data_IF_528468160375
#
_entry.id   IF_528468160375
#
_cell.length_a   1.000
_cell.length_b   1.000
_cell.length_c   1.000
_cell.angle_alpha   90.00
_cell.angle_beta   90.00
_cell.angle_gamma   90.00
#
_symmetry.space_group_name_H-M   'P 1'
#
loop_
_entity.id
_entity.type
_entity.pdbx_description
1 polymer ?
#
# COMPACT_ATOMS: atom_id res chain seq x y z
N UNK A 1 7.93 5.37 18.70
CA UNK A 1 7.10 4.33 19.22
C UNK A 1 6.54 3.09 18.08
N UNK A 2 7.11 1.83 18.38
CA UNK A 2 6.41 1.17 17.22
C UNK A 2 5.40 0.62 17.53
N UNK A 3 4.16 0.63 16.42
CA UNK A 3 2.97 0.00 16.20
C UNK A 3 2.96 -1.47 16.43
N UNK A 4 2.15 -1.89 17.07
CA UNK A 4 1.93 -3.26 17.15
C UNK A 4 0.98 -3.78 15.39
N UNK A 5 2.03 -4.48 14.93
CA UNK A 5 1.30 -4.82 13.36
C UNK A 5 -0.03 -5.69 13.98
N UNK A 6 -0.95 -5.52 12.96
CA UNK A 6 -2.39 -6.25 12.46
C UNK A 6 -1.63 -7.46 11.64
N UNK A 7 -3.26 -8.41 11.91
CA UNK A 7 -2.88 -9.51 11.11
C UNK A 7 -2.58 -9.60 9.65
N UNK A 8 -3.29 -8.31 8.98
CA UNK A 8 -3.20 -8.06 7.54
C UNK A 8 -1.87 -7.70 7.19
N UNK A 9 -1.34 -6.70 8.29
CA UNK A 9 -0.06 -5.99 8.03
C UNK A 9 1.55 -6.84 8.18
N UNK A 10 0.82 -8.13 9.29
CA UNK A 10 1.88 -9.00 9.39
C UNK A 10 1.72 -10.04 8.16
N UNK A 11 0.92 -10.53 7.89
CA UNK A 11 0.69 -11.56 6.23
C UNK A 11 1.28 -10.77 5.24
N UNK A 12 1.13 -9.40 4.87
CA UNK A 12 1.32 -8.94 3.94
C UNK A 12 3.46 -8.63 4.08
N UNK A 13 3.61 -8.44 5.56
CA UNK A 13 4.74 -8.48 5.15
C UNK A 13 6.07 -9.75 5.14
N UNK A 14 5.09 -10.94 5.66
CA UNK A 14 5.91 -12.41 5.30
C UNK A 14 5.86 -12.60 3.94
N UNK A 15 5.23 -11.87 3.14
CA UNK A 15 5.59 -12.01 1.41
C UNK A 15 6.67 -10.34 1.05
N UNK A 16 6.54 -10.01 1.22
CA UNK A 16 7.26 -8.23 1.07
C UNK A 16 8.91 -8.80 1.75
N UNK A 17 9.04 -9.35 2.73
CA UNK A 17 10.15 -9.55 3.64
C UNK A 17 11.21 -10.33 3.06
N UNK A 18 13.19 -10.02 3.21
CA UNK A 18 13.32 -10.98 2.98
C UNK A 18 13.88 -10.77 1.41
N UNK A 19 13.42 -9.79 0.44
CA UNK A 19 13.75 -9.14 -0.72
C UNK A 19 12.85 -10.74 -1.91
N UNK A 20 11.84 -11.49 -1.24
CA UNK A 20 10.85 -12.12 -1.66
C UNK A 20 10.05 -12.05 -2.90
N UNK A 21 9.54 -10.60 -2.39
CA UNK A 21 8.82 -9.42 -3.76
C UNK A 21 9.75 -9.31 -4.94
N UNK A 22 9.93 -10.38 -5.88
CA UNK A 22 10.69 -9.72 -7.05
C UNK A 22 11.99 -9.08 -6.49
N UNK A 23 13.08 -9.29 -5.53
CA UNK A 23 14.35 -8.94 -5.15
C UNK A 23 14.02 -7.60 -4.26
N UNK A 24 13.05 -7.10 -3.93
CA UNK A 24 12.39 -5.95 -3.32
C UNK A 24 12.45 -5.68 -2.45
N UNK A 25 13.67 -4.04 -1.67
CA UNK A 25 13.68 -4.17 -0.75
C UNK A 25 12.88 -2.72 -0.09
N UNK A 26 11.71 -3.93 0.72
CA UNK A 26 10.79 -3.22 1.43
C UNK A 26 11.04 -3.47 3.32
N UNK A 27 11.29 -2.45 3.82
CA UNK A 27 11.21 -1.63 5.00
C UNK A 27 9.89 -1.43 5.92
N UNK A 28 9.12 -1.99 7.07
CA UNK A 28 8.12 -1.52 7.73
C UNK A 28 8.31 -0.52 8.75
N UNK A 29 7.17 0.19 9.01
CA UNK A 29 7.15 1.68 9.86
C UNK A 29 8.25 3.15 10.01
N UNK A 30 8.20 2.86 8.15
CA UNK A 30 9.46 4.00 7.80
C UNK A 30 9.03 5.22 7.87
N UNK A 31 9.80 5.98 8.46
CA UNK A 31 9.78 7.26 8.90
C UNK A 31 10.05 8.07 7.55
N UNK A 32 8.80 9.01 6.71
CA UNK A 32 9.12 9.57 5.71
C UNK A 32 8.61 11.27 5.65
N UNK A 33 9.46 12.48 6.00
CA UNK A 33 9.19 13.41 6.63
C UNK A 33 8.27 13.23 7.93
N UNK A 34 7.62 14.19 8.14
CA UNK A 34 6.70 14.33 9.17
C UNK A 34 5.87 12.78 9.37
N UNK A 35 5.67 12.37 8.43
CA UNK A 35 4.49 10.94 8.60
C UNK A 35 5.76 9.35 8.83
N UNK A 36 4.89 8.45 9.24
CA UNK A 36 5.00 7.24 9.23
C UNK A 36 4.22 6.35 8.23
N UNK A 37 4.74 5.06 7.69
CA UNK A 37 4.24 4.36 6.50
C UNK A 37 4.27 3.34 7.15
N UNK A 38 3.16 2.49 6.84
CA UNK A 38 3.56 0.74 7.05
C UNK A 38 4.81 -0.04 6.21
N UNK A 39 4.43 0.71 5.44
CA UNK A 39 5.87 -0.09 4.23
C UNK A 39 6.15 1.00 3.18
N UNK A 40 7.64 1.02 2.78
CA UNK A 40 8.18 1.26 1.68
C UNK A 40 9.68 0.84 1.13
N UNK A 41 9.58 0.70 -0.09
CA UNK A 41 10.73 0.25 -1.04
C UNK A 41 11.47 1.66 -1.31
N UNK A 42 12.34 1.82 -1.18
CA UNK A 42 12.88 3.32 -1.20
C UNK A 42 13.56 3.21 -2.85
N UNK A 43 13.83 1.60 -3.22
CA UNK A 43 14.53 1.64 -4.39
C UNK A 43 13.38 1.88 -5.97
N UNK A 44 12.21 2.05 -5.71
CA UNK A 44 11.31 2.09 -6.36
C UNK A 44 10.25 3.24 -6.23
N UNK A 45 10.77 3.72 -4.94
CA UNK A 45 9.90 4.80 -4.33
C UNK A 45 8.49 4.74 -3.86
N UNK A 46 8.01 3.60 -3.66
CA UNK A 46 6.74 2.78 -3.79
C UNK A 46 6.94 2.67 -2.29
N UNK A 47 5.28 3.23 -1.41
CA UNK A 47 4.83 3.54 -0.48
C UNK A 47 3.93 2.25 -0.18
N UNK A 48 3.52 1.46 0.61
CA UNK A 48 2.70 0.30 0.66
C UNK A 48 1.74 0.58 2.30
N UNK A 49 0.48 0.76 2.07
CA UNK A 49 -0.53 1.32 3.40
C UNK A 49 -1.55 0.07 3.54
N UNK A 50 -1.96 -0.21 4.87
CA UNK A 50 -3.00 -1.00 4.82
C UNK A 50 -3.95 -0.38 6.10
N UNK A 51 -4.73 -0.24 5.35
CA UNK A 51 -6.22 0.19 5.97
C UNK A 51 -7.03 -0.65 6.68
N UNK A 52 -7.51 -0.48 7.67
CA UNK A 52 -8.55 -1.72 8.34
C UNK A 52 -9.90 -0.22 8.70
N UNK A 53 -9.58 1.06 8.40
CA UNK A 53 -11.02 1.75 8.13
C UNK A 53 -11.60 1.85 7.32
N UNK A 54 -12.65 0.94 7.20
CA UNK A 54 -13.85 0.87 6.21
C UNK A 54 -14.99 2.48 6.35
N UNK A 55 -14.28 3.51 7.40
CA UNK A 55 -14.73 4.81 7.20
C UNK A 55 -13.51 5.94 6.77
N UNK A 56 -13.74 6.23 5.62
CA UNK A 56 -12.96 7.49 5.44
C UNK A 56 -13.44 8.63 6.17
N UNK A 57 -13.82 8.64 7.74
CA UNK A 57 -13.92 9.51 8.29
C UNK A 57 -13.97 10.72 7.70
N UNK A 58 -14.86 11.98 7.17
CA UNK A 58 -14.61 12.75 6.25
C UNK A 58 -14.37 14.24 7.09
N UNK A 59 -13.71 14.08 8.34
CA UNK A 59 -12.52 14.53 8.94
C UNK A 59 -11.34 14.68 8.54
N UNK A 60 -10.80 13.54 8.02
CA UNK A 60 -9.32 12.75 7.90
C UNK A 60 -9.08 13.23 6.43
N UNK A 61 -9.80 13.96 5.64
CA UNK A 61 -9.90 14.19 3.78
C UNK A 61 -8.39 14.89 3.92
N UNK A 62 -8.62 16.09 4.54
CA UNK A 62 -7.40 17.27 4.31
C UNK A 62 -6.40 17.01 4.78
N UNK A 63 -6.48 16.46 5.55
CA UNK A 63 -5.18 15.81 6.09
C UNK A 63 -4.71 14.50 5.05
N UNK A 64 -5.27 13.74 4.72
CA UNK A 64 -5.07 12.35 3.37
C UNK A 64 -4.98 13.34 2.48
N UNK A 65 -5.23 14.25 1.94
CA UNK A 65 -4.71 15.32 0.38
C UNK A 65 -3.33 15.97 0.81
N UNK A 66 -3.33 16.48 2.43
CA UNK A 66 -1.57 17.11 2.27
C UNK A 66 -0.44 16.06 2.27
N UNK A 67 -0.93 14.92 3.06
CA UNK A 67 -0.02 13.93 3.11
C UNK A 67 0.10 13.56 1.41
N UNK A 68 -0.50 12.98 1.37
CA UNK A 68 -0.57 12.83 -0.22
C UNK A 68 0.06 13.42 -1.06
N UNK A 69 -0.04 14.47 -1.06
CA UNK A 69 0.25 15.94 -1.86
C UNK A 69 1.94 15.67 -1.62
N UNK A 70 2.29 15.62 -0.31
CA UNK A 70 3.50 15.61 0.33
C UNK A 70 4.62 14.41 -0.28
N UNK A 71 4.18 13.48 -0.35
CA UNK A 71 5.10 11.78 -0.82
C UNK A 71 4.85 11.95 -2.40
N UNK A 72 3.75 12.44 -2.74
CA UNK A 72 3.90 13.02 -4.34
C UNK A 72 4.54 13.89 -4.50
N UNK A 73 4.80 15.02 -4.15
CA UNK A 73 6.01 16.22 -4.26
C UNK A 73 7.49 15.67 -3.96
N UNK A 74 7.59 14.17 -3.22
CA UNK A 74 9.11 14.11 -2.45
C UNK A 74 9.43 12.62 -3.66
N UNK A 75 8.34 12.35 -4.53
CA UNK A 75 8.54 11.61 -5.77
C UNK A 75 8.14 10.06 -5.07
N UNK A 76 7.50 9.70 -4.29
CA UNK A 76 6.68 8.68 -3.77
C UNK A 76 5.61 8.19 -4.72
N UNK A 77 5.16 6.87 -4.98
CA UNK A 77 3.92 6.38 -5.23
C UNK A 77 3.34 5.54 -3.87
N UNK A 78 1.83 5.82 -3.55
CA UNK A 78 1.10 5.42 -2.29
C UNK A 78 0.18 4.07 -3.06
N UNK A 79 0.51 3.13 -2.11
CA UNK A 79 -0.68 1.88 -2.47
C UNK A 79 -1.32 1.68 -1.28
N UNK A 80 -2.49 1.95 -1.43
CA UNK A 80 -3.53 1.64 0.07
C UNK A 80 -4.11 0.51 -0.42
N UNK A 81 -4.20 -0.52 0.46
CA UNK A 81 -5.22 -1.71 1.01
C UNK A 81 -5.84 -2.07 1.36
N UNK A 82 -6.87 -2.77 1.72
CA UNK A 82 -7.90 -2.64 3.02
C UNK A 82 -7.42 -3.90 3.77
N UNK A 83 -7.75 -4.33 4.83
CA UNK A 83 -7.14 -5.79 5.45
C UNK A 83 -7.92 -6.37 4.96
N UNK A 84 -9.25 -6.22 4.60
CA UNK A 84 -9.99 -7.73 3.89
C UNK A 84 -9.37 -7.93 2.79
N UNK A 85 -9.13 -7.23 2.04
CA UNK A 85 -8.43 -7.47 0.42
C UNK A 85 -6.72 -8.02 0.97
N UNK A 86 -6.24 -7.64 1.70
CA UNK A 86 -4.15 -8.35 2.16
C UNK A 86 -4.76 -10.16 2.55
N UNK A 87 -5.91 -9.67 3.12
CA UNK A 87 -6.14 -11.21 4.04
C UNK A 87 -7.23 -12.16 3.01
N UNK A 88 -7.94 -11.80 2.18
CA UNK A 88 -8.75 -12.53 1.38
C UNK A 88 -7.80 -13.26 0.13
N UNK A 89 -7.14 -11.60 -0.16
CA UNK A 89 -6.31 -11.95 -2.11
C UNK A 89 -4.86 -11.34 -1.75
N UNK A 90 -3.98 -12.57 -0.75
CA UNK A 90 -2.45 -11.42 -1.13
C UNK A 90 -1.88 -11.39 -1.78
N UNK A 91 -1.81 -12.43 -2.77
CA UNK A 91 -1.33 -12.57 -4.33
C UNK A 91 -1.79 -11.59 -5.28
N UNK A 92 -2.95 -11.29 -5.32
CA UNK A 92 -3.74 -9.78 -6.31
C UNK A 92 -2.92 -8.68 -5.30
N UNK A 93 -3.03 -8.35 -4.21
CA UNK A 93 -2.14 -7.27 -3.98
C UNK A 93 -0.52 -7.51 -3.99
N UNK A 94 -0.17 -8.23 -4.14
CA UNK A 94 1.98 -8.56 -4.03
C UNK A 94 1.67 -8.80 -6.03
N UNK A 95 1.13 -8.99 -6.80
CA UNK A 95 0.89 -8.97 -8.14
C UNK A 95 0.70 -7.25 -8.48
N UNK A 96 -0.13 -6.75 -7.89
CA UNK A 96 -0.44 -4.95 -8.09
C UNK A 96 0.93 -4.13 -7.34
N UNK A 97 1.38 -4.65 -6.35
CA UNK A 97 2.47 -3.68 -5.80
C UNK A 97 3.74 -3.87 -7.14
N UNK A 98 4.08 -5.32 -7.69
CA UNK A 98 4.70 -5.47 -9.05
C UNK A 98 4.92 -4.80 -9.87
N UNK A 99 3.44 -4.77 -10.12
CA UNK A 99 2.85 -3.67 -12.01
C UNK A 99 3.50 -2.42 -11.24
N UNK A 100 3.08 -1.72 -10.52
CA UNK A 100 2.95 -0.47 -9.77
C UNK A 100 4.64 0.15 -9.56
N UNK A 101 5.58 -1.10 -9.30
CA UNK A 101 7.02 -1.11 -9.54
C UNK A 101 7.25 -0.74 -10.35
N UNK A 102 6.83 -1.04 -11.65
CA UNK A 102 7.18 -0.90 -13.11
C UNK A 102 7.86 -2.58 -13.76
N UNK A 103 7.51 -3.42 -12.36
CA UNK A 103 8.37 -4.83 -12.83
C UNK A 103 7.62 -6.03 -13.21
N UNK A 104 6.47 -5.50 -13.46
CA UNK A 104 5.45 -6.08 -14.38
C UNK A 104 5.75 -5.63 -15.59
N UNK A 105 5.91 -6.95 -16.34
CA UNK A 105 5.30 -6.82 -17.65
C UNK A 105 4.39 -6.34 -18.21
N UNK A 106 4.38 -5.36 -19.52
CA UNK A 106 3.00 -4.96 -19.98
C UNK A 106 2.14 -6.11 -20.08
N UNK A 107 0.79 -5.90 -19.40
CA UNK A 107 -0.81 -6.11 -19.93
C UNK A 107 -0.80 -6.43 -18.20
N UNK A 108 -1.55 -5.68 -18.12
CA UNK A 108 -2.77 -5.16 -16.35
C UNK A 108 -4.19 -5.33 -17.46
N UNK A 109 -4.75 -6.10 -17.68
CA UNK A 109 -6.49 -5.64 -18.00
C UNK A 109 -7.16 -4.87 -16.79
N UNK A 110 -7.43 -4.28 -17.33
CA UNK A 110 -8.34 -3.16 -16.30
C UNK A 110 -9.16 -3.59 -15.47
N UNK A 111 -8.76 -3.49 -13.95
CA UNK A 111 -9.65 -4.06 -13.07
C UNK A 111 -10.65 -2.63 -12.84
N UNK A 112 -11.67 -3.12 -13.62
CA UNK A 112 -12.74 -2.31 -13.15
C UNK A 112 -13.33 -1.97 -11.83
N UNK A 113 -13.74 -1.23 -11.29
CA UNK A 113 -14.01 -0.34 -10.06
C UNK A 113 -15.43 -1.01 -10.22
N UNK A 114 -15.31 -2.14 -9.06
CA UNK A 114 -16.98 -2.65 -8.80
C UNK A 114 -17.70 -1.60 -8.70
N UNK A 115 -18.77 -0.95 -9.47
CA UNK A 115 -19.96 0.14 -8.89
C UNK A 115 -21.08 -1.19 -8.69
N UNK A 116 -20.97 -1.14 -7.40
CA UNK A 116 -22.13 -0.60 -7.01
C UNK A 116 -24.01 -1.55 -7.47
N UNK A 117 -24.59 -2.67 -7.24
CA UNK A 117 -26.05 -2.59 -7.35
C UNK A 117 -26.73 -2.51 -6.17
N UNK A 118 -27.14 -1.42 -5.59
CA UNK A 118 -28.22 -0.58 -5.07
C UNK A 118 -29.93 -1.37 -5.61
N UNK A 119 -30.33 -2.32 -4.90
CA UNK A 119 -31.54 -2.33 -5.47
C UNK A 119 -32.26 -1.23 -5.52
#
# INVERSE_FOLDING_TARGET
MRRVMTDAELKLWNELRAHRLMGMSFRRQVPIGPYIVDFACSAYRLIVEVDGSQHADSENLQQDETRSAYFKSSGWTILRFWNDDVIRDIDNVCQHIVIEAGLGAAEVPAIEPARESVP
#
